data_IF_698208443921
#
_entry.id   IF_698208443921
#
_cell.length_a   1.000
_cell.length_b   1.000
_cell.length_c   1.000
_cell.angle_alpha   90.00
_cell.angle_beta   90.00
_cell.angle_gamma   90.00
#
_symmetry.space_group_name_H-M   'P 1'
#
loop_
_entity.id
_entity.type
_entity.pdbx_description
1 polymer ?
#
# COMPACT_ATOMS: atom_id res chain seq x y z
N UNK A 1 73.33 2.39 -37.14
CA UNK A 1 71.81 2.60 -37.21
C UNK A 1 71.54 2.47 -35.90
N UNK A 2 70.74 3.38 -35.29
CA UNK A 2 69.73 3.70 -34.67
C UNK A 2 69.16 2.69 -34.09
N UNK A 3 68.27 2.73 -33.20
CA UNK A 3 67.47 3.58 -32.41
C UNK A 3 67.27 4.10 -31.19
N UNK A 4 67.36 5.14 -30.19
CA UNK A 4 67.42 5.23 -28.88
C UNK A 4 65.63 5.56 -28.61
N UNK A 5 64.95 5.24 -27.09
CA UNK A 5 63.97 6.72 -26.64
C UNK A 5 62.88 5.51 -26.79
N UNK A 6 62.38 5.30 -25.68
CA UNK A 6 60.99 6.11 -25.21
C UNK A 6 60.62 6.11 -24.08
N UNK A 7 60.67 6.51 -23.05
CA UNK A 7 59.92 6.92 -21.64
C UNK A 7 58.49 7.52 -22.10
N UNK A 8 57.18 6.53 -22.03
CA UNK A 8 56.16 7.46 -21.92
C UNK A 8 55.56 8.31 -20.29
N UNK A 9 55.80 9.10 -19.95
CA UNK A 9 54.60 9.71 -18.68
C UNK A 9 53.58 9.32 -18.84
N UNK A 10 52.64 8.65 -17.66
CA UNK A 10 51.08 9.12 -17.67
C UNK A 10 50.88 10.66 -17.17
N UNK A 11 50.13 11.03 -18.41
CA UNK A 11 49.78 12.50 -17.61
C UNK A 11 48.51 12.12 -17.07
N UNK A 12 48.14 13.05 -16.07
CA UNK A 12 47.19 13.00 -15.31
C UNK A 12 45.87 13.17 -15.59
N UNK A 13 44.72 12.80 -15.46
CA UNK A 13 43.75 13.70 -16.47
C UNK A 13 43.08 14.42 -15.08
N UNK A 14 43.04 15.99 -15.23
CA UNK A 14 42.90 16.74 -14.65
C UNK A 14 41.29 16.72 -14.25
N UNK A 15 40.42 17.00 -13.43
CA UNK A 15 39.41 17.14 -12.91
C UNK A 15 39.16 18.96 -13.43
N UNK A 16 37.83 18.75 -14.29
CA UNK A 16 37.15 19.68 -14.63
C UNK A 16 37.11 21.37 -13.38
N UNK A 17 36.75 22.61 -13.90
CA UNK A 17 37.19 23.46 -12.77
C UNK A 17 35.61 23.57 -12.65
N UNK A 18 35.38 23.90 -11.35
CA UNK A 18 34.30 24.36 -10.60
C UNK A 18 33.06 25.27 -11.11
N UNK A 19 33.78 25.95 -12.10
CA UNK A 19 32.19 26.23 -12.42
C UNK A 19 31.48 25.80 -13.80
N UNK A 20 32.28 24.55 -14.43
CA UNK A 20 31.40 23.72 -15.38
C UNK A 20 30.45 22.96 -14.63
N UNK A 21 30.41 22.17 -13.48
CA UNK A 21 29.41 22.08 -12.63
C UNK A 21 28.65 22.47 -12.39
N UNK A 22 28.59 23.83 -11.50
CA UNK A 22 27.62 25.08 -11.28
C UNK A 22 26.92 25.40 -12.59
N UNK A 23 27.13 24.92 -14.09
CA UNK A 23 26.22 25.53 -15.22
C UNK A 23 25.54 24.41 -15.75
N UNK A 24 25.95 23.19 -15.57
CA UNK A 24 25.31 22.09 -15.68
C UNK A 24 24.03 21.39 -14.66
N UNK A 25 23.89 22.47 -13.57
CA UNK A 25 23.16 22.22 -12.24
C UNK A 25 22.07 23.00 -12.25
N UNK A 26 22.48 24.56 -12.78
CA UNK A 26 21.63 25.52 -13.14
C UNK A 26 20.83 25.50 -14.53
N UNK A 27 21.37 24.84 -15.21
CA UNK A 27 20.38 24.36 -17.03
C UNK A 27 19.51 23.44 -16.57
N UNK A 28 19.74 22.05 -15.65
CA UNK A 28 19.25 21.08 -15.10
C UNK A 28 17.96 21.53 -13.97
N UNK A 29 18.20 22.54 -13.47
CA UNK A 29 16.86 23.07 -12.43
C UNK A 29 16.28 24.07 -13.34
N UNK A 30 16.55 24.83 -14.45
CA UNK A 30 15.79 25.57 -14.95
C UNK A 30 15.12 24.77 -16.40
N UNK A 31 15.63 23.64 -16.49
CA UNK A 31 14.77 22.92 -17.17
C UNK A 31 13.48 21.90 -16.41
N UNK A 32 13.64 21.80 -15.31
CA UNK A 32 12.80 21.05 -14.22
C UNK A 32 11.86 21.74 -14.19
N UNK A 33 11.79 23.51 -13.80
CA UNK A 33 11.26 23.96 -13.69
C UNK A 33 10.24 24.88 -14.42
N UNK A 34 10.61 24.66 -15.82
CA UNK A 34 10.07 25.17 -16.72
C UNK A 34 8.98 24.01 -17.54
N UNK A 35 9.72 22.46 -17.09
CA UNK A 35 8.45 21.35 -17.00
C UNK A 35 7.62 21.61 -16.12
N UNK A 36 7.31 21.42 -14.98
CA UNK A 36 6.54 22.26 -13.93
C UNK A 36 5.78 23.04 -14.07
N UNK A 37 6.47 24.58 -15.17
CA UNK A 37 5.24 25.70 -15.39
C UNK A 37 4.50 24.86 -16.45
N UNK A 38 4.75 24.47 -16.98
CA UNK A 38 4.02 24.09 -18.54
C UNK A 38 2.82 23.20 -18.28
N UNK A 39 2.84 21.95 -17.15
CA UNK A 39 2.10 20.92 -16.52
C UNK A 39 0.71 21.99 -16.21
N UNK A 40 1.29 22.83 -15.00
CA UNK A 40 0.20 23.89 -14.68
C UNK A 40 -0.67 24.76 -15.41
N UNK A 41 0.42 25.16 -16.23
CA UNK A 41 -0.37 26.04 -17.58
C UNK A 41 -1.77 25.23 -18.18
N UNK A 42 -1.48 24.19 -18.31
CA UNK A 42 -1.99 22.87 -19.02
C UNK A 42 -3.56 22.64 -18.62
N UNK A 43 -3.25 22.86 -17.21
CA UNK A 43 -4.62 22.17 -16.16
C UNK A 43 -5.83 23.36 -16.00
N UNK A 44 -5.71 24.67 -16.45
CA UNK A 44 -6.24 26.09 -16.34
C UNK A 44 -6.99 26.91 -17.39
N UNK A 45 -7.24 25.83 -18.31
CA UNK A 45 -8.30 26.33 -19.90
C UNK A 45 -8.79 25.05 -19.73
N UNK A 46 -9.75 25.57 -19.09
CA UNK A 46 -11.23 24.99 -19.92
C UNK A 46 -12.43 25.96 -20.51
N UNK A 47 -13.11 26.11 -21.71
CA UNK A 47 -13.70 27.50 -21.15
C UNK A 47 -15.46 27.09 -21.15
N UNK A 48 -16.49 27.64 -20.83
CA UNK A 48 -17.85 27.59 -19.93
C UNK A 48 -18.47 26.79 -21.04
N UNK A 49 -19.54 26.05 -20.55
CA UNK A 49 -21.08 26.08 -21.33
C UNK A 49 -22.00 25.50 -20.46
N UNK A 50 -23.02 26.05 -21.26
CA UNK A 50 -24.29 26.73 -20.70
C UNK A 50 -25.35 25.73 -20.16
N UNK A 51 -25.75 26.13 -18.92
CA UNK A 51 -27.39 25.63 -18.42
C UNK A 51 -27.97 24.59 -18.61
N UNK A 52 -28.58 24.03 -17.59
CA UNK A 52 -29.07 22.38 -17.59
C UNK A 52 -30.69 22.76 -18.22
N UNK A 53 -31.52 22.63 -18.88
CA UNK A 53 -32.96 22.03 -19.12
C UNK A 53 -33.56 21.11 -18.37
N UNK A 54 -34.78 21.55 -17.42
CA UNK A 54 -35.35 20.55 -17.10
C UNK A 54 -36.56 20.10 -17.86
N UNK A 55 -36.86 18.92 -17.63
CA UNK A 55 -37.88 18.20 -18.34
C UNK A 55 -39.46 18.37 -17.52
N UNK A 56 -40.24 18.33 -18.11
CA UNK A 56 -41.57 18.96 -18.27
C UNK A 56 -42.43 17.69 -17.56
N UNK A 57 -43.53 17.96 -16.85
CA UNK A 57 -44.28 17.01 -16.29
C UNK A 57 -45.54 16.43 -17.33
N UNK A 58 -46.50 14.95 -16.66
CA UNK A 58 -46.73 14.71 -17.68
C UNK A 58 -48.59 15.43 -17.40
N UNK A 59 -49.76 15.39 -18.29
CA UNK A 59 -50.97 15.80 -18.02
C UNK A 59 -51.77 14.48 -17.19
N UNK A 60 -52.72 15.34 -16.42
CA UNK A 60 -54.05 14.76 -15.76
C UNK A 60 -55.24 13.96 -16.13
N UNK A 61 -55.80 13.43 -15.74
CA UNK A 61 -57.07 12.85 -15.26
C UNK A 61 -57.64 11.77 -16.50
N UNK A 62 -58.86 11.42 -15.47
CA UNK A 62 -60.01 11.15 -14.16
C UNK A 62 -60.38 9.84 -13.64
N UNK A 63 -60.95 9.86 -12.52
CA UNK A 63 -61.65 9.01 -11.85
C UNK A 63 -61.83 7.84 -11.49
N UNK A 64 -62.17 8.45 -9.87
CA UNK A 64 -62.77 7.45 -8.66
C UNK A 64 -63.93 6.25 -8.89
N UNK A 65 -64.32 5.66 -8.52
CA UNK A 65 -64.44 5.73 -6.40
C UNK A 65 -64.27 4.64 -5.49
N UNK A 66 -64.31 4.53 -4.05
CA UNK A 66 -64.33 5.40 -3.23
C UNK A 66 -64.28 4.95 -1.77
N UNK A 67 -64.75 5.33 -0.92
CA UNK A 67 -64.70 4.79 0.80
C UNK A 67 -63.19 4.90 1.48
N UNK A 68 -63.19 5.87 2.73
CA UNK A 68 -63.85 6.48 3.57
C UNK A 68 -63.05 6.75 4.58
N UNK A 69 -63.22 8.19 5.02
CA UNK A 69 -63.33 8.68 6.88
C UNK A 69 -61.49 9.36 7.37
N UNK A 70 -60.97 10.75 7.12
CA UNK A 70 -60.68 11.62 8.56
C UNK A 70 -61.18 12.86 8.02
N UNK A 71 -61.50 13.30 9.16
CA UNK A 71 -61.86 14.91 9.37
C UNK A 71 -60.71 15.49 9.90
N UNK A 72 -60.34 17.32 9.31
CA UNK A 72 -59.26 17.55 9.32
C UNK A 72 -59.29 18.72 10.36
N UNK A 73 -58.02 18.86 10.60
CA UNK A 73 -57.72 19.81 11.62
C UNK A 73 -56.57 21.58 11.01
N UNK A 74 -57.00 22.42 11.30
CA UNK A 74 -56.52 24.07 10.27
C UNK A 74 -55.22 24.35 10.88
N UNK A 75 -54.84 24.62 9.18
CA UNK A 75 -53.96 25.91 9.63
C UNK A 75 -53.85 27.11 9.73
N UNK A 76 -52.99 27.41 10.33
CA UNK A 76 -52.93 28.93 10.90
C UNK A 76 -51.93 30.03 9.79
N UNK A 77 -52.66 30.96 8.52
CA UNK A 77 -52.09 32.24 8.40
C UNK A 77 -51.11 33.66 8.75
N UNK A 78 -50.02 32.99 8.38
CA UNK A 78 -49.05 34.24 8.47
C UNK A 78 -48.47 35.24 9.61
N UNK A 79 -46.81 34.81 9.63
CA UNK A 79 -46.40 36.51 9.59
C UNK A 79 -44.41 36.16 9.17
N UNK A 80 -44.25 36.77 7.91
CA UNK A 80 -42.92 36.50 7.42
C UNK A 80 -42.31 37.34 8.23
N UNK A 81 -41.12 37.73 9.21
CA UNK A 81 -40.48 38.38 9.82
C UNK A 81 -39.37 38.80 8.97
N UNK A 82 -38.96 39.70 8.05
CA UNK A 82 -37.54 39.79 7.60
C UNK A 82 -36.58 39.88 8.16
N UNK A 83 -35.82 38.57 8.60
CA UNK A 83 -34.85 38.96 9.12
C UNK A 83 -33.49 38.78 8.12
N UNK A 84 -32.52 40.19 8.66
CA UNK A 84 -31.48 40.62 7.71
C UNK A 84 -30.47 40.21 8.45
N UNK A 85 -30.15 39.15 7.51
CA UNK A 85 -28.54 38.22 8.28
C UNK A 85 -27.32 39.72 7.95
N UNK A 86 -26.78 39.77 8.75
CA UNK A 86 -25.40 40.70 9.11
C UNK A 86 -24.77 39.35 8.12
N UNK A 87 -23.94 39.76 7.41
CA UNK A 87 -22.80 39.11 7.06
C UNK A 87 -21.53 40.25 7.29
N UNK A 88 -21.35 39.63 8.32
CA UNK A 88 -19.87 40.43 8.69
C UNK A 88 -18.65 39.65 10.36
N UNK A 89 -18.19 38.30 9.55
CA UNK A 89 -16.99 38.20 10.52
C UNK A 89 -16.23 37.36 9.78
N UNK A 90 -14.53 38.22 9.71
CA UNK A 90 -13.53 37.99 8.71
C UNK A 90 -12.67 36.72 9.38
N UNK A 91 -12.50 35.72 8.87
CA UNK A 91 -11.91 34.83 9.76
C UNK A 91 -10.32 35.16 9.89
N UNK A 92 -9.41 35.20 10.86
CA UNK A 92 -8.49 35.76 11.25
C UNK A 92 -7.42 34.26 10.10
N UNK A 93 -6.08 35.24 10.01
CA UNK A 93 -5.48 34.20 9.24
C UNK A 93 -4.72 33.10 10.44
N UNK A 94 -4.43 32.25 9.83
CA UNK A 94 -3.43 31.00 10.61
C UNK A 94 -2.04 31.74 11.12
N UNK A 95 -2.00 31.64 11.86
CA UNK A 95 -0.37 31.55 12.88
C UNK A 95 0.79 31.57 11.45
N UNK A 96 1.88 31.67 11.65
CA UNK A 96 3.09 31.03 10.50
C UNK A 96 3.15 29.90 10.70
N UNK A 97 3.33 28.88 10.06
CA UNK A 97 3.82 27.53 9.94
C UNK A 97 5.32 27.86 11.37
N UNK A 98 5.50 27.01 12.31
CA UNK A 98 7.00 26.95 12.93
C UNK A 98 7.89 26.10 11.56
N UNK A 99 8.76 27.61 11.41
CA UNK A 99 9.86 26.89 10.48
C UNK A 99 10.61 25.76 11.20
N UNK A 100 11.23 24.57 10.22
CA UNK A 100 11.84 23.43 10.72
C UNK A 100 13.35 24.12 11.06
N UNK A 101 13.98 23.81 11.98
CA UNK A 101 15.26 24.13 12.45
C UNK A 101 16.08 24.16 11.10
N UNK A 102 16.78 25.48 11.15
CA UNK A 102 17.23 25.50 9.89
C UNK A 102 18.65 24.17 9.88
N UNK A 103 18.83 23.07 9.11
CA UNK A 103 19.96 22.52 8.83
C UNK A 103 21.37 22.97 8.98
N UNK A 104 22.34 22.77 9.79
CA UNK A 104 23.66 23.55 9.52
C UNK A 104 24.60 22.95 8.18
N UNK A 105 25.04 23.65 7.34
CA UNK A 105 25.27 23.35 6.58
C UNK A 105 26.40 22.09 6.24
N UNK A 106 26.92 21.46 7.57
CA UNK A 106 27.35 20.20 7.65
C UNK A 106 26.31 18.99 8.20
N UNK A 107 25.33 19.61 8.42
CA UNK A 107 23.72 17.91 8.36
C UNK A 107 23.79 18.05 6.88
N UNK A 108 23.35 19.38 6.48
CA UNK A 108 23.30 19.08 4.42
C UNK A 108 24.01 18.56 3.98
N UNK A 109 25.43 18.39 3.59
CA UNK A 109 26.22 17.72 3.40
C UNK A 109 26.12 16.06 3.40
N UNK A 110 26.06 15.52 4.81
CA UNK A 110 25.64 14.67 4.98
C UNK A 110 24.70 13.84 4.99
N UNK A 111 23.49 14.67 4.79
CA UNK A 111 22.01 14.22 3.96
C UNK A 111 22.60 13.59 2.74
N UNK A 112 23.31 14.68 1.92
CA UNK A 112 23.58 14.58 0.28
C UNK A 112 24.47 13.28 0.34
N UNK A 113 25.50 13.44 1.04
CA UNK A 113 26.39 12.09 0.69
C UNK A 113 25.39 10.98 0.76
N UNK A 114 24.73 10.44 2.09
CA UNK A 114 23.39 9.36 2.25
C UNK A 114 22.47 9.50 1.34
N UNK A 115 22.18 10.38 0.43
CA UNK A 115 21.31 10.30 -0.55
C UNK A 115 21.97 9.81 -1.91
N UNK A 116 23.31 10.05 -2.42
CA UNK A 116 23.89 9.49 -3.26
C UNK A 116 24.80 7.93 -2.76
N UNK A 117 24.64 7.88 -1.32
CA UNK A 117 24.97 5.80 -1.51
C UNK A 117 23.82 5.48 -1.75
N UNK A 118 22.54 5.95 -1.34
CA UNK A 118 21.44 4.88 -2.06
C UNK A 118 21.49 4.38 -3.19
N UNK A 119 22.02 5.58 -4.24
CA UNK A 119 21.68 5.29 -5.57
C UNK A 119 22.17 3.84 -6.30
N UNK A 120 23.55 3.19 -5.71
CA UNK A 120 23.31 1.61 -6.15
C UNK A 120 21.77 0.76 -6.00
N UNK A 121 21.11 1.08 -4.59
CA UNK A 121 20.45 -0.22 -4.54
C UNK A 121 19.04 0.99 -5.42
N UNK A 122 18.98 1.73 -5.39
CA UNK A 122 17.78 2.64 -6.51
C UNK A 122 18.06 2.17 -8.29
N UNK A 123 19.69 1.32 -8.23
CA UNK A 123 19.66 1.26 -9.48
C UNK A 123 19.20 -0.37 -9.56
N UNK A 124 19.65 -1.08 -8.98
CA UNK A 124 19.44 -2.25 -8.57
C UNK A 124 17.69 -2.68 -8.91
N UNK A 125 17.08 -2.09 -7.90
CA UNK A 125 15.75 -2.53 -7.95
C UNK A 125 14.63 -1.69 -9.51
N UNK A 126 15.48 -0.33 -9.72
CA UNK A 126 14.19 -0.23 -11.21
C UNK A 126 13.88 -0.40 -11.91
N UNK A 127 12.29 -0.12 -12.03
CA UNK A 127 11.49 -0.73 -12.33
C UNK A 127 10.89 -2.49 -12.23
N UNK A 128 11.44 -2.53 -10.90
CA UNK A 128 11.11 -4.23 -10.21
C UNK A 128 9.82 -3.95 -9.71
N UNK A 129 9.27 -5.42 -9.79
CA UNK A 129 7.74 -5.19 -8.64
C UNK A 129 8.19 -5.97 -7.35
N UNK A 130 7.69 -5.07 -6.38
CA UNK A 130 7.71 -5.75 -4.68
C UNK A 130 6.16 -5.89 -4.48
N UNK A 131 5.85 -6.83 -4.15
CA UNK A 131 4.61 -7.58 -3.04
C UNK A 131 5.20 -7.18 -2.21
N UNK A 132 4.15 -6.16 -0.89
CA UNK A 132 4.05 -5.86 0.30
C UNK A 132 3.04 -6.40 0.82
N UNK A 133 2.81 -7.06 1.89
CA UNK A 133 1.70 -7.70 2.53
C UNK A 133 2.22 -6.65 3.77
N UNK A 134 1.68 -5.38 4.27
CA UNK A 134 0.90 -4.76 5.43
C UNK A 134 -0.24 -5.30 6.42
N UNK A 135 0.27 -5.99 7.79
CA UNK A 135 -0.60 -6.51 8.40
C UNK A 135 -0.01 -6.47 9.84
N UNK A 136 -0.72 -6.76 11.30
CA UNK A 136 0.44 -6.81 12.13
C UNK A 136 0.35 -5.32 13.20
N UNK A 137 1.23 -4.86 13.71
CA UNK A 137 1.55 -3.92 14.77
C UNK A 137 1.68 -2.82 13.96
N UNK A 138 1.98 -3.04 12.73
CA UNK A 138 2.60 -1.46 11.96
C UNK A 138 0.83 -0.88 11.00
N UNK A 139 -0.55 -1.81 11.81
CA UNK A 139 -1.60 -1.20 11.57
C UNK A 139 -1.91 -0.38 12.68
N UNK A 140 -1.91 -0.82 13.95
CA UNK A 140 -2.32 -0.24 14.89
C UNK A 140 -1.65 1.09 15.53
N UNK A 141 -0.38 1.33 15.40
CA UNK A 141 0.16 2.69 15.21
C UNK A 141 0.23 3.69 14.08
N UNK A 142 -0.39 4.90 14.28
CA UNK A 142 -0.52 5.97 13.43
C UNK A 142 0.89 5.99 12.59
N UNK A 143 1.90 6.30 13.69
CA UNK A 143 3.18 6.77 13.16
C UNK A 143 4.02 5.49 12.31
N UNK A 144 3.59 4.42 12.51
CA UNK A 144 4.59 3.24 11.97
C UNK A 144 3.20 3.46 10.84
N UNK A 145 2.11 3.27 10.66
CA UNK A 145 1.23 3.68 9.34
C UNK A 145 2.03 4.82 8.48
N UNK A 146 2.35 6.31 8.93
CA UNK A 146 2.38 6.66 8.05
C UNK A 146 4.10 6.59 7.62
N UNK A 147 4.79 6.27 8.66
CA UNK A 147 6.09 5.35 8.11
C UNK A 147 6.31 4.59 6.74
N UNK A 148 4.97 3.68 6.76
CA UNK A 148 5.12 2.39 5.42
C UNK A 148 4.12 3.17 4.72
N UNK A 149 3.50 4.24 4.94
CA UNK A 149 2.93 4.62 3.58
C UNK A 149 4.08 5.65 3.21
N UNK A 150 4.79 6.53 3.99
CA UNK A 150 5.98 7.44 3.23
C UNK A 150 7.09 6.36 2.21
N UNK A 151 7.52 4.90 2.68
CA UNK A 151 8.00 4.19 2.42
C UNK A 151 7.71 3.93 0.87
N UNK A 152 6.17 3.36 0.71
CA UNK A 152 5.77 3.05 -0.41
C UNK A 152 5.68 4.04 -1.67
N UNK A 153 5.44 5.56 -0.93
CA UNK A 153 5.60 6.35 -2.17
C UNK A 153 6.94 6.75 -2.64
N UNK A 154 8.06 6.85 -1.77
CA UNK A 154 9.03 6.88 -1.99
C UNK A 154 9.83 5.75 -2.94
N UNK A 155 9.68 4.40 -2.63
CA UNK A 155 9.97 3.51 -3.63
C UNK A 155 9.21 3.22 -4.95
N UNK A 156 8.16 4.25 -4.65
CA UNK A 156 7.40 4.15 -6.37
C UNK A 156 8.07 5.52 -7.04
N UNK A 157 8.16 6.78 -6.20
CA UNK A 157 9.11 8.02 -6.72
C UNK A 157 10.06 7.38 -7.08
N UNK A 158 11.11 6.77 -6.94
CA UNK A 158 12.44 6.32 -7.43
C UNK A 158 12.28 5.47 -8.56
N UNK A 159 11.26 4.67 -8.68
CA UNK A 159 10.65 3.87 -9.63
C UNK A 159 11.08 2.35 -9.19
N UNK A 160 10.45 1.80 -8.65
CA UNK A 160 10.01 0.59 -8.27
C UNK A 160 8.63 0.61 -8.26
N UNK A 161 8.27 -0.45 -8.17
CA UNK A 161 6.50 -0.48 -8.69
C UNK A 161 5.87 -1.29 -7.86
N UNK A 162 5.66 -1.00 -6.81
CA UNK A 162 4.95 -1.00 -5.33
C UNK A 162 3.89 -1.58 -5.67
N UNK A 163 2.92 -2.96 -4.76
CA UNK A 163 2.17 -3.71 -4.48
C UNK A 163 1.80 -3.34 -3.29
N UNK A 164 0.93 -3.26 -2.82
CA UNK A 164 0.20 -3.26 -1.34
C UNK A 164 -0.50 -4.70 -1.06
N UNK A 165 -0.41 -5.40 -0.16
CA UNK A 165 -1.53 -6.27 -0.28
C UNK A 165 -1.82 -5.66 1.60
N UNK A 166 -3.28 -5.98 2.40
CA UNK A 166 -3.27 -6.02 3.52
C UNK A 166 -4.52 -7.01 3.77
N UNK A 167 -4.26 -7.29 5.48
CA UNK A 167 -5.33 -7.53 6.11
C UNK A 167 -6.09 -6.57 7.07
N UNK A 168 -6.55 -6.74 7.99
CA UNK A 168 -6.85 -5.95 9.30
C UNK A 168 -7.64 -6.70 10.51
N UNK A 169 -7.44 -7.91 11.14
CA UNK A 169 -7.81 -8.60 12.28
C UNK A 169 -8.20 -7.48 13.07
N UNK A 170 -7.41 -6.55 13.66
CA UNK A 170 -7.76 -5.93 15.05
C UNK A 170 -9.05 -4.90 14.36
N UNK A 171 -9.27 -4.36 13.07
CA UNK A 171 -10.22 -3.87 12.77
C UNK A 171 -11.73 -4.54 12.35
N UNK A 172 -11.38 -5.54 11.73
CA UNK A 172 -12.27 -6.44 11.92
C UNK A 172 -12.90 -7.11 13.19
N UNK A 173 -12.34 -7.25 14.48
CA UNK A 173 -12.76 -7.72 15.77
C UNK A 173 -13.14 -6.77 16.36
N UNK A 174 -12.91 -4.81 16.19
CA UNK A 174 -13.61 -4.17 16.76
C UNK A 174 -15.22 -4.09 16.32
N UNK A 175 -15.20 -4.04 14.83
CA UNK A 175 -16.61 -4.73 14.12
C UNK A 175 -17.31 -5.14 14.57
N UNK A 176 -16.99 -6.58 14.82
CA UNK A 176 -17.58 -7.63 15.34
C UNK A 176 -18.40 -7.18 16.68
N UNK A 177 -17.34 -6.73 17.37
CA UNK A 177 -17.94 -6.44 18.57
C UNK A 177 -18.70 -5.32 18.87
N UNK A 178 -18.72 -4.57 18.05
CA UNK A 178 -20.27 -3.03 17.51
C UNK A 178 -20.98 -3.80 17.64
N UNK A 179 -21.09 -5.07 16.54
CA UNK A 179 -22.76 -5.56 15.64
C UNK A 179 -22.75 -6.85 17.13
N UNK A 180 -21.95 -7.14 18.40
CA UNK A 180 -22.84 -8.12 19.21
C UNK A 180 -21.94 -9.00 18.58
N UNK A 181 -21.14 -9.38 17.47
CA UNK A 181 -20.54 -10.73 17.48
C UNK A 181 -18.98 -10.71 17.78
N UNK A 182 -18.84 -12.08 18.87
CA UNK A 182 -17.53 -12.52 19.37
C UNK A 182 -16.18 -13.01 18.47
N UNK A 183 -15.24 -12.34 18.27
CA UNK A 183 -14.46 -12.71 17.30
C UNK A 183 -14.01 -14.43 17.58
N UNK A 184 -14.00 -15.06 16.81
CA UNK A 184 -13.66 -16.71 16.78
C UNK A 184 -11.92 -17.15 16.20
N UNK A 185 -11.23 -17.41 16.35
CA UNK A 185 -9.95 -18.12 16.18
C UNK A 185 -9.48 -19.67 15.76
N UNK A 186 -9.33 -20.37 14.65
CA UNK A 186 -8.79 -21.36 14.92
C UNK A 186 -7.74 -21.81 14.11
N UNK A 187 -6.22 -22.09 14.95
CA UNK A 187 -5.31 -22.72 13.84
C UNK A 187 -4.69 -21.07 13.61
N UNK A 188 -4.81 -19.70 14.13
CA UNK A 188 -4.33 -18.60 13.73
C UNK A 188 -5.50 -18.50 12.08
N UNK A 189 -6.72 -19.02 11.90
CA UNK A 189 -7.68 -17.89 10.83
C UNK A 189 -9.22 -17.72 11.76
N UNK A 190 -9.49 -17.19 11.18
CA UNK A 190 -10.78 -16.81 11.53
C UNK A 190 -11.91 -17.45 11.53
N UNK A 191 -12.46 -17.70 12.24
CA UNK A 191 -13.65 -18.57 11.52
C UNK A 191 -15.13 -17.57 11.29
N UNK A 192 -15.21 -17.66 10.09
CA UNK A 192 -15.81 -16.73 9.18
C UNK A 192 -17.32 -17.27 8.90
N UNK A 193 -17.89 -17.29 9.72
CA UNK A 193 -20.08 -17.45 9.19
C UNK A 193 -20.29 -16.21 8.60
N UNK A 194 -21.40 -16.28 7.96
CA UNK A 194 -22.08 -15.45 7.10
C UNK A 194 -22.12 -13.94 7.47
N UNK A 195 -22.81 -13.81 8.50
CA UNK A 195 -22.56 -12.46 8.78
C UNK A 195 -21.12 -11.96 9.37
N UNK A 196 -20.19 -13.08 9.76
CA UNK A 196 -18.69 -12.39 10.38
C UNK A 196 -18.29 -12.02 8.54
N UNK A 197 -18.97 -12.79 7.63
CA UNK A 197 -17.85 -12.42 6.14
C UNK A 197 -18.41 -11.41 5.72
N UNK A 198 -20.02 -11.16 5.93
CA UNK A 198 -20.38 -9.45 5.64
C UNK A 198 -19.79 -8.73 6.46
N UNK A 199 -19.42 -8.66 7.66
CA UNK A 199 -18.47 -7.53 8.58
C UNK A 199 -17.19 -7.39 7.77
N UNK A 200 -16.39 -8.75 7.77
CA UNK A 200 -14.92 -8.90 7.02
C UNK A 200 -14.98 -8.08 5.84
N UNK A 201 -15.84 -8.29 4.83
CA UNK A 201 -15.65 -7.57 3.36
C UNK A 201 -15.72 -6.12 3.86
N UNK A 202 -17.07 -5.54 4.64
CA UNK A 202 -17.51 -4.32 4.58
C UNK A 202 -15.76 -3.42 5.39
N UNK A 203 -15.43 -4.32 6.50
CA UNK A 203 -14.08 -3.63 7.28
C UNK A 203 -12.91 -3.81 6.34
N UNK A 204 -12.28 -4.42 5.55
CA UNK A 204 -11.49 -4.53 4.69
C UNK A 204 -11.26 -3.99 3.39
N UNK A 205 -12.72 -4.17 2.46
CA UNK A 205 -12.72 -3.55 1.63
C UNK A 205 -13.26 -1.93 1.20
N UNK A 206 -13.79 -1.72 2.54
CA UNK A 206 -14.69 -0.53 2.92
C UNK A 206 -14.32 0.87 3.38
N UNK A 207 -13.06 0.35 4.59
CA UNK A 207 -12.78 1.10 5.35
C UNK A 207 -11.44 0.74 5.74
N UNK A 208 -10.77 -0.50 5.43
CA UNK A 208 -8.89 -0.17 5.86
C UNK A 208 -8.47 -0.07 4.42
N UNK A 209 -9.31 -0.27 3.29
CA UNK A 209 -8.23 -0.10 1.74
C UNK A 209 -8.30 0.70 1.90
N UNK A 210 -9.96 1.78 1.85
CA UNK A 210 -9.80 2.81 1.31
C UNK A 210 -8.81 4.16 2.35
N UNK A 211 -8.72 3.65 3.76
CA UNK A 211 -7.80 4.92 4.75
C UNK A 211 -6.77 4.21 3.90
N UNK A 212 -6.01 3.18 3.57
CA UNK A 212 -5.02 2.91 3.08
C UNK A 212 -4.41 4.08 1.71
N UNK A 213 -5.59 4.15 0.84
CA UNK A 213 -5.40 4.62 -0.68
C UNK A 213 -5.48 5.72 -0.34
N UNK A 214 -6.39 6.14 0.67
CA UNK A 214 -6.38 7.85 0.88
C UNK A 214 -5.04 8.39 1.85
N UNK A 215 -4.47 7.69 2.49
CA UNK A 215 -3.09 7.84 3.10
C UNK A 215 -1.90 8.25 1.49
N UNK A 216 -2.27 7.21 1.13
CA UNK A 216 -1.09 7.21 -0.07
C UNK A 216 -1.34 8.45 -1.06
N UNK A 217 -2.27 8.74 -1.42
CA UNK A 217 -2.71 9.94 -1.82
C UNK A 217 -2.53 11.09 -1.28
N UNK A 218 -2.72 11.12 0.11
CA UNK A 218 -2.02 12.46 0.54
C UNK A 218 -0.92 12.91 0.76
N UNK A 219 -0.19 11.11 0.46
CA UNK A 219 1.53 11.30 0.89
C UNK A 219 1.90 11.49 -0.97
N UNK A 220 1.35 12.37 -1.58
CA UNK A 220 2.00 12.30 -3.20
C UNK A 220 1.79 11.53 -3.85
N UNK A 221 1.77 9.92 -3.44
CA UNK A 221 1.30 9.01 -4.58
C UNK A 221 -0.35 9.00 -5.32
N UNK A 222 -0.05 8.05 -5.77
CA UNK A 222 -1.83 7.41 -6.60
C UNK A 222 -1.83 5.78 -6.23
N UNK A 223 -2.81 5.76 -5.78
CA UNK A 223 -3.33 4.67 -5.06
C UNK A 223 -4.44 4.03 -5.57
N UNK A 224 -4.42 2.39 -6.28
CA UNK A 224 -5.77 1.80 -6.43
C UNK A 224 -6.32 1.11 -5.83
N UNK A 225 -7.09 1.23 -4.95
CA UNK A 225 -7.98 0.29 -4.19
C UNK A 225 -8.38 -0.90 -5.16
N UNK A 226 -8.33 -2.12 -4.79
CA UNK A 226 -9.16 -3.58 -5.38
C UNK A 226 -9.30 -4.70 -4.05
N UNK A 227 -9.99 -5.37 -4.69
CA UNK A 227 -10.05 -6.88 -3.79
C UNK A 227 -10.07 -7.58 -4.52
N UNK A 228 -9.90 -8.76 -4.18
CA UNK A 228 -10.10 -10.21 -5.41
C UNK A 228 -11.43 -10.08 -6.23
N UNK A 229 -12.50 -9.68 -5.95
CA UNK A 229 -13.89 -9.66 -6.74
C UNK A 229 -13.99 -8.83 -7.82
N UNK A 230 -12.51 -7.81 -7.71
CA UNK A 230 -12.35 -6.51 -9.07
C UNK A 230 -11.84 -7.16 -10.08
N UNK A 231 -12.87 -7.14 -11.20
CA UNK A 231 -12.00 -7.97 -12.18
C UNK A 231 -11.46 -9.72 -12.36
N UNK A 232 -11.83 -10.04 -11.62
CA UNK A 232 -11.63 -11.54 -10.63
C UNK A 232 -10.21 -11.46 -10.37
N UNK A 233 -9.67 -10.73 -10.37
CA UNK A 233 -7.37 -10.78 -9.55
C UNK A 233 -7.61 -11.97 -8.70
N UNK A 234 -8.40 -12.25 -7.73
CA UNK A 234 -8.44 -13.37 -7.21
C UNK A 234 -10.13 -14.35 -7.46
N UNK A 235 -9.78 -15.56 -7.75
CA UNK A 235 -11.01 -16.04 -7.84
C UNK A 235 -10.52 -17.23 -6.27
N UNK A 236 -11.36 -17.38 -5.72
CA UNK A 236 -11.40 -18.18 -3.80
C UNK A 236 -11.97 -19.11 -4.33
N UNK A 237 -11.80 -20.41 -3.20
CA UNK A 237 -12.32 -21.82 -3.61
C UNK A 237 -12.65 -21.85 -1.58
N UNK A 238 -13.39 -22.58 -1.38
CA UNK A 238 -13.22 -23.48 0.46
C UNK A 238 -12.08 -23.61 1.11
N UNK A 239 -11.61 -23.65 2.15
CA UNK A 239 -10.56 -24.01 2.72
C UNK A 239 -10.82 -25.50 2.72
N UNK A 240 -10.06 -26.53 3.21
CA UNK A 240 -10.43 -27.70 3.51
C UNK A 240 -10.98 -27.85 4.59
N UNK A 241 -10.35 -27.00 5.36
CA UNK A 241 -11.03 -27.12 6.62
C UNK A 241 -12.59 -26.00 6.95
N UNK A 242 -13.25 -25.69 6.12
CA UNK A 242 -14.18 -25.06 6.02
C UNK A 242 -15.54 -25.38 6.71
N UNK A 243 -15.66 -26.99 6.73
CA UNK A 243 -16.83 -27.15 8.07
C UNK A 243 -16.56 -26.64 9.48
N UNK A 244 -15.18 -26.30 9.44
CA UNK A 244 -14.99 -25.94 11.04
C UNK A 244 -14.41 -24.22 11.08
N UNK A 245 -14.59 -23.93 9.62
CA UNK A 245 -14.12 -22.50 9.47
C UNK A 245 -15.18 -21.27 9.27
N UNK A 246 -15.86 -22.18 8.38
CA UNK A 246 -17.08 -21.13 7.64
C UNK A 246 -16.45 -20.94 5.86
N UNK A 247 -16.80 -19.80 5.32
CA UNK A 247 -16.03 -19.02 4.18
C UNK A 247 -14.68 -18.55 4.31
N UNK A 248 -13.62 -19.54 5.24
CA UNK A 248 -12.54 -19.31 5.16
C UNK A 248 -12.09 -19.87 3.57
N UNK A 249 -11.19 -18.89 2.40
CA UNK A 249 -10.67 -19.15 1.36
C UNK A 249 -9.49 -19.83 0.94
N UNK A 250 -9.40 -20.48 0.65
CA UNK A 250 -7.98 -20.55 -0.48
C UNK A 250 -7.70 -19.72 -1.88
N UNK A 251 -6.59 -19.16 -2.17
CA UNK A 251 -6.25 -18.65 -3.66
C UNK A 251 -6.82 -19.92 -4.62
N UNK A 252 -7.38 -20.18 -5.93
CA UNK A 252 -7.40 -20.86 -6.68
C UNK A 252 -7.38 -20.61 -7.58
N UNK A 253 -7.07 -19.05 -8.41
CA UNK A 253 -6.66 -18.64 -9.11
C UNK A 253 -6.22 -16.83 -8.81
N UNK A 254 -5.19 -16.77 -9.58
CA UNK A 254 -4.80 -15.23 -9.87
C UNK A 254 -5.36 -14.80 -11.12
N UNK A 255 -5.19 -13.78 -11.48
CA UNK A 255 -5.71 -12.80 -12.75
C UNK A 255 -4.99 -11.71 -13.02
N UNK A 256 -3.61 -11.27 -12.85
CA UNK A 256 -3.27 -10.00 -12.92
C UNK A 256 -3.23 -8.97 -13.67
N UNK A 257 -4.35 -9.56 -14.66
CA UNK A 257 -3.95 -8.77 -15.79
C UNK A 257 -4.46 -7.42 -15.65
N UNK A 258 -5.47 -7.27 -14.58
CA UNK A 258 -6.01 -5.62 -14.45
C UNK A 258 -5.11 -4.92 -13.50
N UNK A 259 -3.91 -5.57 -13.04
CA UNK A 259 -2.85 -4.99 -12.28
C UNK A 259 -2.07 -4.06 -12.97
N UNK A 260 -1.40 -5.05 -13.96
CA UNK A 260 -0.52 -4.93 -14.80
C UNK A 260 -0.74 -3.46 -15.78
N UNK A 261 -1.87 -3.06 -16.38
CA UNK A 261 -1.87 -1.38 -16.69
C UNK A 261 -1.96 -0.05 -15.42
N UNK A 262 -2.39 -0.81 -14.47
CA UNK A 262 -1.92 0.24 -12.91
C UNK A 262 -0.40 0.28 -12.28
N UNK A 263 -0.42 -0.91 -12.30
CA UNK A 263 1.55 -0.74 -12.25
C UNK A 263 2.26 -0.06 -13.19
N UNK A 264 1.98 -0.40 -14.77
CA UNK A 264 2.55 0.32 -15.58
C UNK A 264 2.46 1.83 -16.00
N UNK A 265 1.63 2.17 -15.11
CA UNK A 265 1.02 3.84 -15.09
C UNK A 265 1.86 4.66 -13.76
N UNK A 266 2.28 3.80 -13.15
CA UNK A 266 3.30 3.99 -11.81
C UNK A 266 2.00 4.50 -10.39
N UNK A 267 0.86 3.80 -10.31
CA UNK A 267 -0.15 3.82 -9.67
C UNK A 267 0.30 2.68 -8.76
N UNK A 268 0.09 2.77 -7.77
CA UNK A 268 0.44 1.73 -6.61
C UNK A 268 -1.05 1.10 -6.21
N UNK A 269 -1.20 0.09 -6.43
CA UNK A 269 -2.50 -1.41 -6.01
C UNK A 269 -2.26 -1.04 -4.92
N UNK A 270 -3.79 -1.38 -3.99
CA UNK A 270 -3.75 -1.57 -2.82
C UNK A 270 -4.93 -2.87 -2.43
N UNK A 271 -4.66 -3.67 -2.26
CA UNK A 271 -5.40 -5.08 -2.60
C UNK A 271 -5.82 -5.50 -1.15
N UNK A 272 -6.91 -5.47 -0.94
CA UNK A 272 -7.55 -6.28 0.06
C UNK A 272 -8.04 -7.85 -0.20
N UNK A 273 -7.86 -8.65 0.85
CA UNK A 273 -7.76 -9.92 0.62
C UNK A 273 -9.22 -10.31 1.08
N UNK A 274 -10.19 -10.29 0.53
CA UNK A 274 -11.17 -10.91 0.12
C UNK A 274 -11.75 -10.89 -1.20
N UNK A 275 -12.19 -12.00 -1.36
CA UNK A 275 -12.51 -12.66 -2.98
C UNK A 275 -13.66 -13.28 -3.19
N UNK A 276 -14.28 -13.79 -4.01
CA UNK A 276 -15.44 -14.76 -4.47
C UNK A 276 -14.89 -15.95 -5.07
N UNK A 277 -15.96 -17.12 -4.87
CA UNK A 277 -15.28 -17.78 -5.98
C UNK A 277 -16.38 -18.19 -7.19
N UNK A 278 -16.58 -19.21 -7.83
CA UNK A 278 -16.96 -18.99 -9.73
C UNK A 278 -18.45 -18.74 -8.90
N UNK A 279 -19.05 -19.15 -7.85
CA UNK A 279 -20.33 -19.34 -7.60
C UNK A 279 -20.91 -17.28 -7.29
N UNK A 280 -19.79 -16.52 -7.03
CA UNK A 280 -19.93 -15.51 -6.26
C UNK A 280 -19.83 -15.22 -4.93
N UNK A 281 -20.01 -16.31 -4.10
CA UNK A 281 -19.99 -16.33 -3.11
C UNK A 281 -18.56 -15.56 -2.06
N UNK A 282 -18.79 -14.68 -1.37
CA UNK A 282 -17.57 -13.99 -0.49
C UNK A 282 -16.49 -15.09 0.11
N UNK A 283 -15.40 -15.13 0.22
CA UNK A 283 -14.68 -15.96 0.95
C UNK A 283 -13.55 -14.48 1.76
N UNK A 284 -13.38 -15.02 3.27
CA UNK A 284 -11.75 -14.19 3.66
C UNK A 284 -10.69 -14.86 3.43
N UNK A 285 -9.81 -14.63 2.56
CA UNK A 285 -8.62 -15.17 2.56
C UNK A 285 -7.74 -14.94 3.35
N UNK A 286 -5.97 -15.65 3.57
CA UNK A 286 -5.17 -15.35 4.85
C UNK A 286 -4.55 -14.20 3.58
N UNK A 287 -4.06 -12.62 4.20
CA UNK A 287 -3.85 -11.96 4.09
C UNK A 287 -1.77 -12.27 3.27
N UNK A 288 -1.33 -12.90 4.25
CA UNK A 288 -0.10 -13.87 3.88
C UNK A 288 -0.29 -14.62 2.48
N UNK A 289 -1.19 -15.47 2.18
CA UNK A 289 -1.17 -16.59 1.85
C UNK A 289 -1.47 -15.52 0.10
N UNK A 290 -2.17 -14.61 0.26
CA UNK A 290 -2.85 -13.83 -1.07
C UNK A 290 -2.00 -12.67 -1.34
N UNK A 291 -0.65 -11.99 -0.75
CA UNK A 291 0.36 -11.72 -0.97
C UNK A 291 1.24 -12.58 -1.54
N UNK A 292 1.22 -13.74 -1.08
CA UNK A 292 2.31 -14.50 -1.92
C UNK A 292 1.76 -15.30 -3.01
N UNK A 293 0.57 -15.55 -3.67
CA UNK A 293 0.20 -15.96 -4.78
C UNK A 293 -0.07 -14.59 -5.66
N UNK A 294 -0.25 -13.41 -5.11
CA UNK A 294 -0.28 -12.40 -5.85
C UNK A 294 1.26 -11.66 -6.37
N UNK A 295 2.69 -11.82 -5.69
CA UNK A 295 3.80 -12.16 -6.01
C UNK A 295 3.89 -12.86 -7.13
N UNK A 296 3.80 -14.11 -6.65
CA UNK A 296 3.65 -15.08 -7.85
C UNK A 296 3.26 -14.75 -9.11
N UNK A 297 1.86 -14.37 -9.32
CA UNK A 297 1.03 -14.09 -10.52
C UNK A 297 1.73 -12.52 -11.78
N UNK A 298 2.18 -11.50 -10.67
CA UNK A 298 3.23 -10.27 -11.17
C UNK A 298 4.32 -10.36 -11.44
N UNK A 299 5.20 -11.99 -11.23
CA UNK A 299 6.15 -12.01 -11.42
C UNK A 299 7.45 -11.15 -10.27
N UNK A 300 6.99 -10.83 -9.07
CA UNK A 300 7.79 -9.82 -8.54
C UNK A 300 9.25 -10.35 -8.02
N UNK A 301 10.12 -9.42 -7.57
CA UNK A 301 11.11 -9.22 -7.38
C UNK A 301 11.50 -9.64 -6.06
N UNK A 302 10.44 -9.00 -5.33
CA UNK A 302 10.47 -9.37 -4.00
C UNK A 302 9.01 -9.40 -3.31
N UNK A 303 8.73 -10.54 -2.50
CA UNK A 303 7.49 -10.45 -1.38
C UNK A 303 8.11 -10.31 -0.07
N UNK A 304 6.93 -9.38 0.88
CA UNK A 304 7.72 -8.48 1.86
C UNK A 304 6.64 -8.93 2.73
N UNK A 305 6.88 -9.48 3.86
CA UNK A 305 5.78 -9.81 5.05
C UNK A 305 6.18 -8.78 6.23
N UNK A 306 5.28 -7.87 6.03
CA UNK A 306 5.53 -6.91 7.36
C UNK A 306 5.19 -7.65 8.46
N UNK A 307 5.35 -8.49 9.86
CA UNK A 307 5.38 -8.52 10.89
C UNK A 307 5.39 -8.36 12.54
N UNK A 308 5.27 -8.60 13.34
CA UNK A 308 5.63 -8.25 14.62
C UNK A 308 6.63 -8.80 15.76
N UNK A 309 7.68 -9.18 14.91
CA UNK A 309 8.78 -9.81 15.22
C UNK A 309 9.70 -9.68 14.44
N UNK A 310 10.88 -9.73 14.25
CA UNK A 310 12.09 -9.21 14.08
C UNK A 310 12.33 -10.45 13.04
N UNK A 311 11.76 -11.50 12.73
CA UNK A 311 12.21 -12.51 11.57
C UNK A 311 11.76 -13.84 12.26
N UNK A 312 12.91 -14.71 11.28
CA UNK A 312 13.61 -15.93 12.37
C UNK A 312 14.16 -16.47 12.96
N UNK A 313 13.90 -16.59 13.92
CA UNK A 313 15.26 -16.89 15.17
C UNK A 313 15.73 -18.16 15.05
N UNK A 314 17.25 -18.22 14.54
CA UNK A 314 17.52 -20.08 15.72
C UNK A 314 17.42 -20.17 16.80
N UNK A 315 17.18 -19.36 17.89
CA UNK A 315 16.43 -19.88 19.18
C UNK A 315 15.63 -18.46 19.53
N UNK A 316 14.36 -19.49 19.94
CA UNK A 316 13.16 -18.48 20.25
C UNK A 316 13.34 -17.63 21.43
N UNK A 317 14.35 -17.93 22.52
CA UNK A 317 14.61 -17.38 23.30
C UNK A 317 15.94 -16.32 23.13
N UNK A 318 16.14 -16.83 22.18
CA UNK A 318 17.40 -15.25 21.86
C UNK A 318 17.00 -14.34 21.14
N UNK A 319 16.95 -12.90 21.11
CA UNK A 319 16.41 -12.10 20.23
C UNK A 319 17.68 -11.87 19.37
N UNK A 320 18.93 -12.14 19.68
CA UNK A 320 20.20 -12.14 19.05
C UNK A 320 20.26 -12.76 18.09
N UNK A 321 19.74 -14.03 17.83
CA UNK A 321 19.65 -15.30 17.18
C UNK A 321 19.19 -15.40 15.72
N UNK A 322 18.71 -14.00 15.24
CA UNK A 322 18.45 -13.49 13.53
C UNK A 322 19.04 -14.19 12.88
N UNK A 323 18.49 -15.03 11.91
CA UNK A 323 18.40 -15.42 10.85
C UNK A 323 18.80 -14.19 9.80
N UNK A 324 19.46 -13.94 8.97
CA UNK A 324 20.00 -12.70 8.43
C UNK A 324 18.99 -13.22 6.73
N UNK A 325 20.00 -14.41 6.46
CA UNK A 325 19.53 -14.91 5.06
C UNK A 325 19.17 -16.88 5.28
N UNK A 326 18.76 -17.25 4.81
CA UNK A 326 18.20 -18.95 4.90
C UNK A 326 17.72 -19.45 3.66
N UNK A 327 18.11 -20.29 3.09
CA UNK A 327 17.24 -20.78 1.85
C UNK A 327 16.07 -21.76 1.80
N UNK A 328 15.22 -22.20 0.99
CA UNK A 328 14.11 -23.33 1.16
C UNK A 328 14.52 -24.52 1.90
N UNK A 329 15.58 -24.93 1.72
CA UNK A 329 16.50 -25.97 1.91
C UNK A 329 16.13 -26.05 3.40
N UNK A 330 16.98 -24.67 3.95
CA UNK A 330 17.26 -24.52 5.15
C UNK A 330 15.81 -24.23 6.26
N UNK A 331 15.02 -23.18 5.76
CA UNK A 331 13.82 -23.19 6.23
C UNK A 331 13.19 -24.01 6.56
N UNK A 332 12.78 -25.39 5.67
CA UNK A 332 12.04 -26.69 5.70
C UNK A 332 12.85 -27.20 7.03
N UNK A 333 14.33 -27.55 7.04
CA UNK A 333 14.79 -27.93 8.66
C UNK A 333 14.37 -27.51 9.42
N UNK A 334 14.57 -25.66 9.46
CA UNK A 334 14.11 -25.35 10.74
C UNK A 334 12.77 -25.57 10.94
N UNK A 335 11.67 -25.54 10.51
CA UNK A 335 10.09 -26.58 11.02
C UNK A 335 10.37 -27.78 10.89
N UNK A 336 11.30 -28.66 10.36
CA UNK A 336 11.16 -30.05 10.81
C UNK A 336 11.68 -29.94 12.03
N UNK A 337 13.18 -29.54 12.45
CA UNK A 337 13.23 -29.26 13.63
C UNK A 337 12.74 -28.35 14.90
N UNK A 338 11.39 -28.02 14.62
CA UNK A 338 10.69 -27.35 15.78
C UNK A 338 10.92 -25.96 16.14
N UNK A 339 12.25 -25.34 15.53
CA UNK A 339 12.70 -23.95 15.87
C UNK A 339 11.94 -22.86 15.21
N UNK A 340 10.82 -23.03 14.28
CA UNK A 340 9.40 -22.49 12.97
C UNK A 340 8.91 -22.93 13.82
N UNK A 341 7.91 -22.19 14.42
CA UNK A 341 6.78 -23.02 15.18
C UNK A 341 5.33 -21.86 14.88
N UNK A 342 4.04 -22.19 15.71
CA UNK A 342 2.76 -21.08 15.64
C UNK A 342 2.72 -20.28 14.54
N UNK A 343 2.73 -19.56 14.37
CA UNK A 343 2.37 -18.53 13.22
C UNK A 343 3.25 -18.10 12.06
N UNK A 344 4.41 -18.59 12.79
CA UNK A 344 5.18 -18.60 11.83
C UNK A 344 5.58 -18.84 10.75
N UNK A 345 4.66 -20.38 10.87
CA UNK A 345 4.65 -22.00 9.87
C UNK A 345 3.98 -21.23 8.46
N UNK A 346 3.04 -20.39 8.91
CA UNK A 346 2.17 -20.59 7.65
C UNK A 346 2.79 -19.14 6.93
N UNK A 347 3.63 -18.11 7.61
CA UNK A 347 4.71 -16.99 6.58
C UNK A 347 5.38 -17.80 6.07
N UNK A 348 6.60 -18.59 6.51
CA UNK A 348 7.51 -19.51 5.76
C UNK A 348 6.78 -20.25 5.16
N UNK A 349 6.05 -20.80 5.02
CA UNK A 349 5.07 -21.76 3.65
C UNK A 349 4.57 -20.72 2.92
N UNK A 350 3.97 -19.74 2.69
CA UNK A 350 3.78 -18.46 2.09
C UNK A 350 5.16 -18.16 1.37
N UNK A 351 5.96 -17.92 1.87
CA UNK A 351 7.52 -17.61 0.98
C UNK A 351 8.22 -18.35 0.30
N UNK A 352 8.04 -20.17 0.82
CA UNK A 352 8.82 -21.07 -0.13
C UNK A 352 7.64 -21.31 -1.24
N UNK A 353 6.18 -21.16 -0.96
CA UNK A 353 5.19 -21.54 -2.40
C UNK A 353 5.65 -20.19 -3.26
N UNK A 354 5.52 -18.92 -2.88
CA UNK A 354 5.95 -17.72 -3.43
C UNK A 354 7.45 -17.85 -4.56
N UNK A 355 8.63 -18.49 -3.96
CA UNK A 355 9.66 -18.86 -4.37
C UNK A 355 9.48 -19.61 -5.22
N UNK A 356 8.97 -20.82 -4.99
CA UNK A 356 8.69 -22.05 -6.09
C UNK A 356 7.87 -21.69 -6.91
N UNK A 357 7.34 -20.49 -7.11
CA UNK A 357 6.47 -20.27 -8.28
C UNK A 357 6.79 -19.20 -9.03
N UNK A 358 8.83 -18.74 -8.79
CA UNK A 358 9.72 -18.10 -9.63
C UNK A 358 9.66 -15.98 -9.07
N UNK A 359 9.19 -16.06 -7.78
CA UNK A 359 9.41 -14.78 -7.13
C UNK A 359 10.68 -14.98 -6.44
N UNK A 360 11.76 -13.83 -6.44
CA UNK A 360 13.24 -13.85 -6.61
C UNK A 360 13.87 -13.94 -5.30
N UNK A 361 12.88 -13.02 -4.78
CA UNK A 361 13.46 -13.28 -2.96
C UNK A 361 12.08 -12.91 -2.01
N UNK A 362 11.88 -13.81 -1.02
CA UNK A 362 10.78 -13.12 0.07
C UNK A 362 11.65 -12.83 1.33
N UNK A 363 10.99 -11.73 1.98
CA UNK A 363 11.39 -11.68 3.64
C UNK A 363 10.56 -11.36 4.35
N UNK A 364 10.97 -11.60 5.66
CA UNK A 364 9.87 -11.20 6.92
C UNK A 364 10.40 -10.75 7.78
N UNK A 365 9.63 -9.32 8.36
CA UNK A 365 10.59 -8.21 8.39
C UNK A 365 9.56 -7.54 9.62
N UNK A 366 10.88 -6.99 10.64
CA UNK A 366 10.05 -6.42 11.24
C UNK A 366 9.14 -4.86 11.04
N UNK A 367 7.66 -5.12 11.45
CA UNK A 367 7.06 -3.94 11.10
C UNK A 367 6.81 -3.12 12.28
N UNK A 368 7.34 -3.33 13.27
CA UNK A 368 7.27 -2.22 14.44
C UNK A 368 8.67 -1.16 14.50
N UNK A 369 9.94 -1.46 13.81
CA UNK A 369 10.89 -0.64 13.10
C UNK A 369 10.13 0.58 12.07
N UNK A 370 10.40 2.13 12.62
CA UNK A 370 10.16 2.61 11.18
C UNK A 370 11.21 2.46 10.24
N UNK A 371 10.36 2.76 9.01
CA UNK A 371 11.01 2.90 7.58
C UNK A 371 11.60 1.14 7.46
N UNK A 372 10.82 0.36 7.97
CA UNK A 372 11.44 -1.30 7.93
C UNK A 372 11.58 -1.47 6.12
N UNK A 373 10.89 -1.01 5.30
CA UNK A 373 10.50 -1.63 3.66
C UNK A 373 11.61 -0.86 3.48
N UNK A 374 12.07 0.37 3.75
CA UNK A 374 13.49 1.05 3.07
C UNK A 374 15.05 0.14 3.88
N UNK A 375 14.64 0.29 4.89
CA UNK A 375 16.00 -0.53 5.41
C UNK A 375 16.32 -2.12 4.21
N UNK A 376 14.98 -2.78 4.23
CA UNK A 376 14.86 -4.04 3.97
C UNK A 376 15.31 -3.91 2.43
N UNK A 377 15.32 -2.79 1.93
CA UNK A 377 15.60 -2.78 0.22
C UNK A 377 16.50 -1.87 0.06
N UNK A 378 17.27 -1.13 0.76
CA UNK A 378 18.09 0.31 0.01
C UNK A 378 19.02 0.00 1.46
N UNK A 379 19.11 -1.24 1.65
CA UNK A 379 21.26 -1.26 2.80
C UNK A 379 20.82 -3.13 3.13
N UNK A 380 22.34 -3.14 2.85
CA UNK A 380 22.58 -4.40 2.92
C UNK A 380 22.32 -5.34 4.19
N UNK A 381 22.10 -4.66 5.39
CA UNK A 381 21.41 -5.11 6.66
C UNK A 381 20.32 -5.83 6.43
N UNK A 382 19.51 -5.36 6.32
CA UNK A 382 18.33 -5.91 6.16
C UNK A 382 17.33 -5.32 7.88
N UNK A 383 16.08 -5.78 7.78
CA UNK A 383 15.10 -5.42 8.73
C UNK A 383 14.80 -7.37 9.40
N UNK A 384 15.33 -8.07 8.52
CA UNK A 384 14.75 -9.36 9.08
C UNK A 384 15.56 -10.69 8.50
N UNK A 385 14.63 -11.75 8.18
CA UNK A 385 14.87 -12.78 7.69
C UNK A 385 14.72 -12.75 6.07
N UNK A 386 15.82 -12.70 5.24
CA UNK A 386 15.44 -12.76 3.46
C UNK A 386 15.59 -14.21 3.49
N UNK A 387 14.54 -15.06 2.64
CA UNK A 387 14.75 -16.22 2.06
C UNK A 387 14.60 -16.37 0.68
N UNK A 388 15.56 -17.36 0.45
CA UNK A 388 16.39 -17.23 -1.21
C UNK A 388 15.55 -18.84 -1.26
N UNK A 389 15.68 -19.13 -2.82
CA UNK A 389 15.10 -20.22 -3.73
C UNK A 389 15.91 -21.01 -3.71
#
# INVERSE_FOLDING_TARGET
MKWAGKVISARTAATPPQEKRICVQRHLVEHLTRRAAATAAMLLTKPHLSKPLLPSAPPSNPAAPSSSHAKPLAAPTARLGRLRISATSAAAPAPPAAAAPAATAAGALSRVDVLSEALPFIQRFKGKTVVVKYGGAAMKSPELQASVIRDLVLLSCVGLRPVLVHGGGPEINSWLLRVGVEPQFRDGLRVTDALTMEVVEMVLVGKVNKNLVSLINLAGGTAVGLCGKDARLITARPSPNAAALGFVGEVSRVDATVLHPIIASGHIPVIATVAADETGQAYNINADTAAGEIAAAVGAEKLLLLTDVSGILADRNDPGSLVKEIDIAGVRQMVADGKVAGGMIPKVECCVRALAQGVHTASIIDGRVPHSLLLEILTDEGTGTMITG
#
